data_IF_902486724055
#
_entry.id   IF_902486724055
#
_cell.length_a   1.000
_cell.length_b   1.000
_cell.length_c   1.000
_cell.angle_alpha   90.00
_cell.angle_beta   90.00
_cell.angle_gamma   90.00
#
_symmetry.space_group_name_H-M   'P 1'
#
loop_
_entity.id
_entity.type
_entity.pdbx_description
1 polymer ?
#
# COMPACT_ATOMS: atom_id res chain seq x y z
N UNK A 1 -22.55 -23.18 -44.80
CA UNK A 1 -22.83 -23.77 -43.37
C UNK A 1 -22.47 -22.18 -42.62
N UNK A 2 -23.52 -21.76 -42.58
CA UNK A 2 -23.17 -20.83 -41.52
C UNK A 2 -23.64 -20.90 -40.07
N UNK A 3 -22.65 -20.72 -38.99
CA UNK A 3 -22.49 -20.76 -37.40
C UNK A 3 -23.03 -19.64 -37.06
N UNK A 4 -23.78 -19.25 -36.83
CA UNK A 4 -24.58 -18.22 -35.82
C UNK A 4 -23.71 -18.33 -34.27
N UNK A 5 -22.98 -17.29 -34.14
CA UNK A 5 -22.25 -16.89 -32.71
C UNK A 5 -23.44 -15.84 -31.81
N UNK A 6 -24.62 -16.44 -30.71
CA UNK A 6 -25.00 -15.51 -30.16
C UNK A 6 -24.02 -14.84 -29.34
N UNK A 7 -24.61 -13.30 -28.87
CA UNK A 7 -23.77 -12.51 -28.12
C UNK A 7 -23.57 -13.12 -26.84
N UNK A 8 -22.97 -13.20 -26.08
CA UNK A 8 -22.17 -13.31 -24.71
C UNK A 8 -22.80 -11.92 -23.92
N UNK A 9 -23.80 -11.82 -22.81
CA UNK A 9 -23.60 -10.38 -22.63
C UNK A 9 -22.92 -10.26 -21.44
N UNK A 10 -22.05 -9.45 -21.81
CA UNK A 10 -21.01 -9.28 -20.64
C UNK A 10 -21.55 -7.89 -19.94
N UNK A 11 -21.67 -8.13 -18.28
CA UNK A 11 -22.14 -7.14 -17.26
C UNK A 11 -21.11 -6.65 -16.73
N UNK A 12 -21.45 -5.68 -16.40
CA UNK A 12 -19.86 -4.83 -16.06
C UNK A 12 -19.48 -4.84 -14.72
N UNK A 13 -18.39 -5.53 -14.25
CA UNK A 13 -17.54 -5.89 -12.87
C UNK A 13 -16.83 -4.78 -12.69
N UNK A 14 -17.65 -4.11 -11.88
CA UNK A 14 -17.56 -2.50 -10.78
C UNK A 14 -16.98 -3.17 -9.56
N UNK A 15 -15.68 -3.13 -9.17
CA UNK A 15 -15.57 -3.07 -7.74
C UNK A 15 -17.01 -2.54 -7.07
N UNK A 16 -17.94 -3.28 -6.55
CA UNK A 16 -18.74 -3.46 -5.65
C UNK A 16 -19.16 -4.49 -5.85
N UNK A 17 -19.60 -5.02 -4.34
CA UNK A 17 -20.62 -6.17 -4.00
C UNK A 17 -21.25 -7.00 -4.73
N UNK A 18 -20.13 -8.35 -4.19
CA UNK A 18 -21.25 -10.09 -3.42
C UNK A 18 -21.37 -9.55 -2.23
N UNK A 19 -21.70 -9.01 -1.86
CA UNK A 19 -22.64 -9.52 -0.44
C UNK A 19 -23.99 -10.50 -1.08
N UNK A 20 -23.97 -11.92 -0.93
CA UNK A 20 -24.92 -12.59 -0.94
C UNK A 20 -25.54 -12.46 0.59
N UNK A 21 -26.77 -11.42 -0.19
CA UNK A 21 -28.01 -11.74 0.95
C UNK A 21 -28.23 -12.75 1.01
N UNK A 22 -27.91 -13.30 2.71
CA UNK A 22 -28.46 -14.47 3.20
C UNK A 22 -30.19 -14.05 3.67
N UNK A 23 -31.15 -14.75 2.64
CA UNK A 23 -32.44 -14.59 3.24
C UNK A 23 -32.81 -15.86 4.12
N UNK A 24 -33.07 -15.99 5.44
CA UNK A 24 -33.44 -16.72 5.92
C UNK A 24 -34.74 -17.36 5.56
N UNK A 25 -34.86 -18.45 4.98
CA UNK A 25 -35.86 -18.88 4.77
C UNK A 25 -36.24 -19.54 6.16
N UNK A 26 -37.40 -19.33 6.65
CA UNK A 26 -38.13 -20.19 7.61
C UNK A 26 -38.35 -21.26 6.89
N UNK A 27 -38.45 -23.09 7.81
CA UNK A 27 -38.77 -23.90 7.03
C UNK A 27 -40.28 -23.99 7.57
N UNK A 28 -41.27 -24.10 6.24
CA UNK A 28 -42.81 -24.69 6.63
C UNK A 28 -42.52 -26.46 7.44
N UNK A 29 -43.29 -26.84 7.96
CA UNK A 29 -43.68 -27.51 9.43
C UNK A 29 -44.37 -28.57 8.39
N UNK A 30 -45.17 -28.76 7.88
CA UNK A 30 -45.78 -29.71 6.86
C UNK A 30 -45.51 -30.54 5.55
N UNK A 31 -43.91 -31.16 5.61
CA UNK A 31 -43.94 -32.17 4.71
C UNK A 31 -43.26 -33.96 5.97
N UNK A 32 -43.70 -34.01 6.80
CA UNK A 32 -43.26 -35.74 7.11
C UNK A 32 -43.46 -36.67 5.75
N UNK A 33 -42.47 -37.69 5.62
CA UNK A 33 -42.47 -38.66 4.69
C UNK A 33 -41.14 -39.43 5.15
N UNK A 34 -41.91 -40.58 5.52
CA UNK A 34 -40.40 -42.03 6.01
C UNK A 34 -39.80 -42.74 4.69
N UNK A 35 -38.91 -43.04 5.68
CA UNK A 35 -37.86 -44.56 4.87
C UNK A 35 -36.45 -44.05 4.85
N UNK A 36 -35.05 -44.63 5.33
CA UNK A 36 -35.13 -46.06 6.23
C UNK A 36 -33.66 -46.12 6.08
N UNK A 37 -33.43 -46.38 6.89
CA UNK A 37 -31.70 -46.66 7.82
C UNK A 37 -30.98 -47.50 7.02
N UNK A 38 -30.16 -47.39 6.85
CA UNK A 38 -28.57 -47.93 6.72
C UNK A 38 -27.48 -47.51 7.24
N UNK A 39 -26.98 -48.10 8.53
CA UNK A 39 -26.12 -47.77 9.12
C UNK A 39 -24.78 -48.91 8.22
N UNK A 40 -23.76 -47.94 8.65
CA UNK A 40 -22.30 -49.41 8.50
C UNK A 40 -21.07 -48.67 9.07
N UNK A 41 -20.70 -48.27 9.96
CA UNK A 41 -18.71 -48.00 10.73
C UNK A 41 -17.85 -48.81 9.34
N UNK A 42 -17.04 -47.39 9.62
CA UNK A 42 -15.82 -47.56 9.38
C UNK A 42 -14.53 -46.99 10.13
N UNK A 43 -14.75 -47.84 11.31
CA UNK A 43 -13.05 -48.00 12.01
C UNK A 43 -11.69 -48.12 11.03
N UNK A 44 -10.70 -47.23 10.74
CA UNK A 44 -9.63 -47.47 10.50
C UNK A 44 -8.57 -47.06 11.34
N UNK A 45 -8.24 -49.41 12.08
CA UNK A 45 -7.39 -48.50 13.41
C UNK A 45 -5.75 -48.26 12.52
N UNK A 46 -4.68 -47.46 12.89
CA UNK A 46 -3.90 -47.57 12.32
C UNK A 46 -2.57 -48.24 13.72
N UNK A 47 -2.44 -49.25 12.94
CA UNK A 47 -1.36 -50.15 13.56
C UNK A 47 0.08 -49.40 13.75
N UNK A 48 0.61 -48.68 14.77
CA UNK A 48 1.89 -48.55 14.82
C UNK A 48 3.04 -50.03 15.02
N UNK A 49 3.72 -49.97 14.00
CA UNK A 49 4.86 -51.16 13.94
C UNK A 49 6.16 -50.58 14.59
N UNK A 50 6.63 -50.33 16.07
CA UNK A 50 8.03 -50.09 16.30
C UNK A 50 9.33 -51.34 15.09
N UNK A 51 9.83 -50.31 14.57
CA UNK A 51 11.13 -50.86 14.15
C UNK A 51 12.14 -50.60 15.16
N UNK A 52 12.88 -51.49 16.05
CA UNK A 52 13.81 -50.89 16.78
C UNK A 52 15.03 -51.58 15.54
N UNK A 53 15.89 -50.82 15.43
CA UNK A 53 16.93 -50.55 14.79
C UNK A 53 18.18 -50.13 15.71
N UNK A 54 19.45 -51.07 16.62
CA UNK A 54 20.57 -50.72 17.21
C UNK A 54 20.99 -50.44 16.13
N UNK A 55 22.10 -49.01 16.23
CA UNK A 55 23.46 -49.27 15.43
C UNK A 55 23.95 -48.23 16.12
N UNK A 56 25.19 -48.46 16.90
CA UNK A 56 26.21 -47.90 17.28
C UNK A 56 26.87 -46.85 16.80
N UNK A 57 26.88 -45.65 16.93
CA UNK A 57 28.09 -44.46 16.60
C UNK A 57 27.77 -43.03 16.94
N UNK A 58 28.03 -42.41 17.88
CA UNK A 58 27.75 -40.80 18.40
C UNK A 58 28.29 -40.13 17.18
N UNK A 59 27.44 -39.12 16.68
CA UNK A 59 27.91 -38.07 16.18
C UNK A 59 27.68 -36.79 17.25
N UNK A 60 28.74 -35.63 16.90
CA UNK A 60 28.69 -34.07 18.09
C UNK A 60 27.52 -33.73 18.10
N UNK A 61 27.37 -33.25 19.71
CA UNK A 61 26.36 -32.74 19.81
C UNK A 61 26.01 -30.93 19.21
N UNK A 62 24.76 -31.51 18.27
CA UNK A 62 24.18 -29.56 17.64
C UNK A 62 23.61 -29.31 19.27
N UNK A 63 24.30 -28.59 19.83
CA UNK A 63 23.37 -27.83 20.76
C UNK A 63 22.07 -26.81 20.43
N UNK A 64 21.12 -28.02 20.24
CA UNK A 64 19.65 -27.09 20.09
C UNK A 64 19.34 -26.09 21.33
N UNK A 65 19.38 -25.01 20.59
CA UNK A 65 18.81 -23.70 21.76
C UNK A 65 17.67 -24.67 22.27
N UNK A 66 16.94 -24.32 23.34
CA UNK A 66 16.21 -24.41 24.31
C UNK A 66 14.54 -23.44 23.41
N UNK A 67 13.55 -23.57 23.11
CA UNK A 67 12.12 -22.56 22.32
C UNK A 67 12.26 -21.42 23.59
N UNK A 68 12.98 -21.38 24.82
CA UNK A 68 12.57 -19.90 25.77
C UNK A 68 13.89 -19.21 25.20
N UNK A 69 14.77 -19.36 24.69
CA UNK A 69 15.68 -18.89 23.60
C UNK A 69 15.36 -18.07 22.39
N UNK A 70 13.95 -18.82 21.23
CA UNK A 70 13.77 -18.06 20.31
C UNK A 70 12.84 -16.99 20.88
N UNK A 71 12.06 -16.98 21.81
CA UNK A 71 10.81 -15.43 21.93
C UNK A 71 11.72 -14.29 22.66
N UNK A 72 13.15 -13.94 22.77
CA UNK A 72 13.32 -13.26 23.25
C UNK A 72 14.18 -12.08 22.08
N UNK A 73 13.27 -11.65 21.20
CA UNK A 73 12.54 -10.84 20.30
C UNK A 73 12.91 -9.55 21.21
N UNK A 74 14.19 -9.21 21.00
CA UNK A 74 14.12 -7.61 21.60
C UNK A 74 13.43 -5.88 21.05
N UNK A 75 11.84 -6.65 21.59
CA UNK A 75 11.32 -5.59 21.10
C UNK A 75 10.31 -5.10 21.86
N UNK A 76 10.65 -4.34 23.53
CA UNK A 76 10.34 -3.76 24.26
C UNK A 76 11.87 -3.21 24.86
N UNK A 77 12.01 -1.83 24.79
CA UNK A 77 12.60 -0.95 25.53
C UNK A 77 12.73 0.67 24.22
N UNK A 78 12.81 1.33 23.38
CA UNK A 78 12.58 2.24 23.66
C UNK A 78 11.38 3.17 24.01
N UNK A 79 10.59 2.87 25.15
CA UNK A 79 9.41 2.95 25.18
C UNK A 79 9.78 4.09 26.54
N UNK A 80 10.66 5.13 26.44
CA UNK A 80 10.44 6.14 27.60
C UNK A 80 8.36 6.02 28.10
N UNK A 81 8.15 5.98 29.36
CA UNK A 81 7.01 5.94 29.71
C UNK A 81 6.26 6.81 29.28
N UNK A 82 5.15 7.06 28.60
CA UNK A 82 4.00 7.83 28.08
C UNK A 82 3.59 8.95 29.15
N UNK A 83 4.27 9.23 30.19
CA UNK A 83 4.20 9.50 31.08
C UNK A 83 4.22 11.62 31.22
N UNK A 84 4.25 12.25 29.61
CA UNK A 84 4.69 13.18 29.53
C UNK A 84 3.45 13.52 28.65
N UNK A 85 2.57 14.65 28.63
CA UNK A 85 1.19 15.21 27.82
C UNK A 85 1.24 14.16 26.44
N UNK A 86 0.22 13.81 26.45
CA UNK A 86 -0.57 13.18 25.30
C UNK A 86 -0.38 13.78 23.59
N UNK A 87 -0.33 15.12 24.03
CA UNK A 87 -0.47 16.05 22.99
C UNK A 87 1.04 16.68 22.49
N UNK A 88 1.86 16.35 22.96
CA UNK A 88 3.42 16.27 22.46
C UNK A 88 3.93 15.61 21.56
N UNK A 89 4.42 16.28 20.56
CA UNK A 89 4.95 16.15 19.35
C UNK A 89 6.49 16.19 19.98
N UNK A 90 7.26 14.95 19.78
CA UNK A 90 8.60 14.50 19.80
C UNK A 90 8.97 14.20 18.77
N UNK A 91 10.59 14.64 18.38
CA UNK A 91 11.68 14.05 17.37
C UNK A 91 11.57 13.03 17.14
N UNK A 92 11.80 12.34 16.13
CA UNK A 92 11.69 10.76 15.94
C UNK A 92 13.65 10.54 15.76
N UNK A 93 14.01 9.94 15.36
CA UNK A 93 15.06 9.49 14.33
C UNK A 93 15.08 7.91 14.48
N UNK A 94 15.07 7.79 13.03
CA UNK A 94 15.23 6.05 12.50
C UNK A 94 16.37 5.55 13.47
N UNK A 95 16.39 4.42 13.79
CA UNK A 95 17.59 3.42 14.48
C UNK A 95 17.12 2.10 14.80
N UNK A 96 17.81 1.51 13.89
CA UNK A 96 18.03 0.08 13.41
C UNK A 96 19.22 -0.91 14.02
N UNK A 97 18.92 -1.40 15.19
CA UNK A 97 19.82 -2.13 16.34
C UNK A 97 20.47 -3.50 15.46
N UNK A 98 21.84 -3.15 15.15
CA UNK A 98 22.98 -4.11 14.19
C UNK A 98 22.56 -5.20 14.84
N UNK A 99 21.90 -5.40 15.53
CA UNK A 99 21.30 -7.18 15.71
C UNK A 99 20.09 -7.02 15.13
N UNK A 100 19.19 -6.48 14.81
CA UNK A 100 17.75 -6.81 13.68
C UNK A 100 18.64 -7.19 12.46
N UNK A 101 19.58 -6.11 12.11
CA UNK A 101 20.75 -6.29 10.72
C UNK A 101 21.30 -7.45 10.46
N UNK A 102 21.50 -8.09 11.51
CA UNK A 102 22.31 -8.90 11.43
C UNK A 102 21.34 -10.41 11.42
N UNK A 103 20.24 -10.09 12.61
CA UNK A 103 19.10 -11.46 12.10
C UNK A 103 18.46 -11.57 10.91
N UNK A 104 18.09 -10.43 9.84
CA UNK A 104 18.19 -10.31 8.65
C UNK A 104 19.23 -10.85 7.58
N UNK A 105 20.24 -10.23 7.84
CA UNK A 105 21.22 -11.30 6.98
C UNK A 105 21.20 -12.68 7.26
N UNK A 106 21.08 -13.46 8.32
CA UNK A 106 21.38 -14.83 8.55
C UNK A 106 19.85 -15.08 8.21
N UNK A 107 18.63 -15.45 7.93
CA UNK A 107 17.84 -15.09 7.47
C UNK A 107 17.47 -15.46 5.75
N UNK A 108 18.31 -14.13 5.55
CA UNK A 108 18.80 -14.17 3.89
C UNK A 108 19.93 -15.53 3.63
N UNK A 109 20.59 -15.46 4.56
CA UNK A 109 21.12 -16.58 4.37
C UNK A 109 20.61 -18.36 4.13
N UNK A 110 19.66 -18.28 4.79
CA UNK A 110 18.63 -19.85 5.35
C UNK A 110 17.73 -19.95 4.31
N UNK A 111 17.66 -18.60 3.26
CA UNK A 111 16.35 -18.69 1.55
C UNK A 111 16.63 -19.59 1.28
N UNK A 112 15.26 -20.46 0.75
CA UNK A 112 15.11 -21.54 0.08
C UNK A 112 13.94 -20.79 -1.12
N UNK A 113 14.25 -20.70 -2.27
CA UNK A 113 13.77 -20.14 -3.22
C UNK A 113 12.71 -21.20 -3.78
N UNK A 114 11.43 -21.38 -4.32
CA UNK A 114 10.91 -22.82 -5.26
C UNK A 114 11.58 -22.92 -6.92
N UNK A 115 10.81 -23.25 -6.88
CA UNK A 115 11.06 -23.55 -8.82
C UNK A 115 10.38 -22.31 -9.22
N UNK A 116 10.58 -22.64 -10.48
CA UNK A 116 10.10 -21.67 -11.61
C UNK A 116 9.94 -22.55 -13.13
N UNK A 117 8.58 -22.35 -13.56
CA UNK A 117 8.73 -23.10 -14.87
C UNK A 117 9.59 -22.26 -15.79
N UNK A 118 10.50 -22.82 -16.57
CA UNK A 118 11.67 -22.42 -17.47
C UNK A 118 10.49 -21.49 -18.94
N UNK A 119 11.24 -20.05 -18.84
CA UNK A 119 10.57 -18.88 -19.89
C UNK A 119 9.16 -18.41 -19.02
N UNK A 120 8.71 -18.66 -18.29
CA UNK A 120 7.42 -17.76 -18.05
C UNK A 120 7.27 -16.48 -17.21
N UNK A 121 8.98 -16.01 -16.96
CA UNK A 121 9.40 -14.90 -16.34
C UNK A 121 8.40 -14.51 -15.30
N UNK A 122 7.61 -12.96 -15.04
CA UNK A 122 6.31 -12.82 -14.54
C UNK A 122 5.17 -12.63 -14.37
N UNK A 123 4.99 -13.74 -15.58
CA UNK A 123 3.72 -14.33 -15.45
C UNK A 123 2.98 -14.61 -14.67
N UNK A 124 3.83 -15.51 -13.93
CA UNK A 124 3.39 -16.27 -12.38
C UNK A 124 3.49 -15.64 -11.17
N UNK A 125 3.67 -14.16 -11.14
CA UNK A 125 4.29 -13.93 -10.18
C UNK A 125 5.94 -13.38 -10.09
N UNK A 126 6.14 -13.26 -9.00
CA UNK A 126 7.81 -12.38 -8.96
C UNK A 126 9.02 -13.42 -9.57
N UNK A 127 9.71 -13.22 -10.76
CA UNK A 127 10.28 -13.73 -11.27
C UNK A 127 11.73 -14.39 -10.55
N UNK A 128 11.35 -15.76 -10.86
CA UNK A 128 12.88 -16.30 -10.20
C UNK A 128 14.54 -15.36 -9.71
N UNK A 129 14.60 -15.17 -10.82
CA UNK A 129 16.47 -14.65 -11.32
C UNK A 129 16.11 -13.66 -10.85
N UNK A 130 15.21 -12.46 -10.95
CA UNK A 130 15.33 -11.72 -10.56
C UNK A 130 15.31 -11.25 -8.76
N UNK A 131 14.59 -11.96 -8.10
CA UNK A 131 14.43 -11.98 -6.70
C UNK A 131 15.66 -12.69 -6.21
N UNK A 132 16.61 -13.82 -6.90
CA UNK A 132 18.04 -14.50 -6.44
C UNK A 132 18.77 -13.60 -6.41
N UNK A 133 18.77 -12.81 -7.59
CA UNK A 133 19.99 -11.46 -7.94
C UNK A 133 19.64 -10.63 -6.71
N UNK A 134 18.17 -10.14 -6.42
CA UNK A 134 18.11 -8.93 -5.30
C UNK A 134 17.98 -9.04 -4.36
N UNK A 135 17.77 -10.43 -3.44
CA UNK A 135 18.13 -11.20 -1.98
C UNK A 135 19.87 -10.97 -2.05
N UNK A 136 20.71 -11.26 -2.84
CA UNK A 136 21.97 -11.65 -3.22
C UNK A 136 22.31 -9.86 -3.22
N UNK A 137 22.17 -9.05 -3.48
CA UNK A 137 22.66 -7.74 -3.37
C UNK A 137 21.77 -7.17 -1.71
N UNK A 138 21.19 -7.32 -1.00
CA UNK A 138 20.31 -7.16 0.33
C UNK A 138 21.35 -7.85 1.38
N UNK A 139 21.66 -8.87 0.71
CA UNK A 139 22.71 -9.67 2.08
C UNK A 139 24.24 -9.33 1.77
N UNK A 140 24.48 -8.91 0.51
CA UNK A 140 26.15 -8.74 0.48
C UNK A 140 26.39 -6.96 -0.02
N UNK A 141 25.68 -6.26 -0.32
CA UNK A 141 25.77 -4.91 -1.01
C UNK A 141 25.00 -3.73 -0.10
N UNK A 142 23.76 -3.82 0.22
CA UNK A 142 22.62 -3.36 0.29
C UNK A 142 23.16 -2.61 2.10
N UNK A 143 23.30 -1.04 1.76
CA UNK A 143 23.80 -0.32 3.27
C UNK A 143 22.35 0.33 3.64
N UNK A 144 21.79 -0.25 4.93
CA UNK A 144 20.83 -0.08 5.98
C UNK A 144 21.13 0.96 6.49
N UNK A 145 22.46 1.20 7.21
CA UNK A 145 23.33 2.67 7.87
C UNK A 145 22.91 3.22 7.20
N UNK A 146 23.59 3.70 5.74
CA UNK A 146 23.36 4.29 5.07
C UNK A 146 22.04 4.93 4.38
N UNK A 147 20.81 4.02 3.87
CA UNK A 147 19.84 4.71 3.95
C UNK A 147 19.04 5.02 4.92
N UNK A 148 19.50 4.66 5.82
CA UNK A 148 18.97 5.21 7.28
C UNK A 148 19.42 6.23 7.32
N UNK A 149 20.50 6.96 6.88
CA UNK A 149 20.90 8.30 7.06
C UNK A 149 20.78 8.92 6.02
N UNK A 150 20.18 8.72 5.18
CA UNK A 150 19.68 9.27 3.85
C UNK A 150 18.23 9.49 4.31
N UNK A 151 17.29 8.94 4.83
CA UNK A 151 16.14 9.13 5.76
C UNK A 151 16.08 10.02 6.49
N UNK A 152 17.15 10.23 7.48
CA UNK A 152 17.19 11.01 8.79
C UNK A 152 17.40 12.18 8.65
N UNK A 153 17.86 12.61 7.15
CA UNK A 153 18.18 13.33 6.15
C UNK A 153 16.75 14.72 6.91
N UNK A 154 15.68 13.70 6.43
CA UNK A 154 14.42 14.54 6.79
C UNK A 154 13.72 14.39 8.43
N UNK A 155 13.77 15.93 8.47
CA UNK A 155 12.85 16.20 10.31
C UNK A 155 11.62 14.97 10.72
N UNK A 156 11.85 14.17 11.21
CA UNK A 156 10.88 12.46 11.97
C UNK A 156 10.40 13.41 13.22
N UNK A 157 8.87 12.84 13.35
CA UNK A 157 8.32 13.21 14.21
C UNK A 157 7.25 11.95 14.94
N UNK A 158 7.46 12.26 16.14
CA UNK A 158 6.09 11.03 16.39
C UNK A 158 4.98 11.89 17.51
N UNK A 159 3.69 11.42 17.54
CA UNK A 159 2.59 12.22 18.57
C UNK A 159 1.49 11.03 18.65
N UNK A 160 1.35 11.40 19.76
CA UNK A 160 0.02 9.75 20.25
C UNK A 160 -1.15 10.85 19.76
N UNK A 161 -2.16 9.82 18.84
CA UNK A 161 -3.44 10.46 18.15
C UNK A 161 -4.16 9.34 18.30
N UNK A 162 -5.39 9.19 18.78
CA UNK A 162 -6.57 7.83 18.25
C UNK A 162 -5.37 6.60 18.77
N UNK A 163 -4.85 7.06 20.17
CA UNK A 163 -4.11 5.97 20.87
C UNK A 163 -2.74 5.35 19.58
N UNK A 164 -2.79 5.51 18.33
CA UNK A 164 -2.13 5.70 17.75
C UNK A 164 -0.36 6.59 17.80
N UNK A 165 0.95 5.76 18.15
CA UNK A 165 1.99 6.52 17.89
C UNK A 165 2.43 7.18 16.91
N UNK A 166 1.87 8.39 16.26
CA UNK A 166 1.51 8.77 14.35
C UNK A 166 3.18 8.85 14.01
N UNK A 167 3.75 8.23 13.61
CA UNK A 167 4.94 9.11 13.29
C UNK A 167 4.85 9.60 11.75
N UNK A 168 5.60 10.88 11.60
CA UNK A 168 5.31 11.80 10.53
C UNK A 168 6.93 12.06 9.90
N UNK A 169 6.84 12.64 8.59
CA UNK A 169 7.86 13.52 8.49
C UNK A 169 7.12 15.12 8.31
N UNK A 170 8.44 16.00 8.96
CA UNK A 170 7.63 17.64 9.51
C UNK A 170 8.42 18.41 8.41
N UNK A 171 8.93 18.38 7.05
CA UNK A 171 10.12 19.09 6.40
C UNK A 171 9.32 20.58 5.90
N UNK A 172 9.92 21.38 6.63
CA UNK A 172 9.33 22.83 6.42
C UNK A 172 9.94 23.45 5.45
N UNK A 173 9.71 24.42 4.24
CA UNK A 173 10.34 25.29 3.53
C UNK A 173 10.73 26.65 4.40
N UNK A 174 11.88 27.25 4.20
CA UNK A 174 12.41 28.31 4.65
C UNK A 174 11.27 29.94 4.33
N UNK A 175 10.38 29.82 3.85
CA UNK A 175 9.55 30.33 3.01
C UNK A 175 8.04 30.52 4.21
N UNK A 176 8.06 31.75 5.11
CA UNK A 176 7.10 31.59 5.84
C UNK A 176 5.94 31.30 5.44
N UNK A 177 5.44 31.80 3.87
CA UNK A 177 3.94 31.78 3.37
C UNK A 177 3.97 30.52 2.43
N UNK A 178 4.98 29.06 2.78
CA UNK A 178 4.88 27.77 2.23
C UNK A 178 3.37 27.52 2.53
N UNK A 179 2.65 26.45 1.41
CA UNK A 179 1.84 26.11 1.62
C UNK A 179 1.89 25.01 2.30
N UNK A 180 0.79 24.47 3.49
CA UNK A 180 1.16 23.22 4.53
C UNK A 180 0.92 22.22 3.24
N UNK A 181 1.40 20.99 3.28
CA UNK A 181 1.04 20.18 2.31
C UNK A 181 0.73 18.60 2.79
N UNK A 182 -0.32 18.09 3.14
CA UNK A 182 -0.41 16.70 3.86
C UNK A 182 -0.51 15.87 2.60
N UNK A 183 1.09 15.18 2.57
CA UNK A 183 1.38 14.04 1.17
C UNK A 183 1.39 12.84 1.73
N UNK A 184 0.29 11.79 1.09
CA UNK A 184 0.02 10.93 1.95
C UNK A 184 0.04 9.25 0.68
N UNK A 185 0.83 8.49 1.78
CA UNK A 185 1.47 7.13 0.61
C UNK A 185 0.46 5.90 0.89
N UNK A 186 0.89 5.17 0.16
CA UNK A 186 -0.27 3.73 -0.26
C UNK A 186 0.70 2.66 0.62
N UNK A 187 0.27 1.33 -0.03
CA UNK A 187 0.70 0.10 -0.19
C UNK A 187 0.68 -0.33 -1.61
N UNK A 188 1.84 -1.07 -1.68
CA UNK A 188 2.93 -1.75 -0.68
C UNK A 188 4.20 -0.47 -0.58
N UNK A 189 3.81 0.67 -0.54
CA UNK A 189 4.84 2.07 -0.29
C UNK A 189 5.19 2.20 0.95
N UNK A 190 5.64 4.00 1.17
CA UNK A 190 6.44 4.33 2.75
C UNK A 190 6.05 5.16 2.62
N UNK A 191 6.61 6.14 3.72
CA UNK A 191 6.96 7.44 3.68
C UNK A 191 8.47 7.75 2.73
N UNK A 192 9.49 6.98 1.96
CA UNK A 192 10.02 6.41 1.20
C UNK A 192 10.05 6.89 -0.17
N UNK A 193 8.88 6.68 -0.31
CA UNK A 193 8.51 7.62 -1.85
C UNK A 193 8.53 8.62 -2.19
N UNK A 194 8.49 9.51 -1.45
CA UNK A 194 8.66 11.17 -1.01
C UNK A 194 10.05 11.42 -0.91
N UNK A 195 11.17 10.71 -1.09
CA UNK A 195 12.51 11.41 -0.80
C UNK A 195 12.75 11.90 -2.03
N UNK A 196 12.20 11.93 -2.84
CA UNK A 196 13.17 12.21 -3.81
C UNK A 196 12.04 13.89 -4.43
N UNK A 197 11.07 14.09 -4.05
CA UNK A 197 10.16 15.57 -3.89
C UNK A 197 10.27 16.00 -3.01
N UNK A 198 10.00 15.55 -1.94
CA UNK A 198 10.36 16.39 -0.68
C UNK A 198 11.59 17.72 -0.77
N UNK A 199 12.85 17.56 -1.24
CA UNK A 199 13.68 18.49 -1.49
C UNK A 199 12.71 19.87 -2.34
N UNK A 200 12.47 18.60 -3.43
CA UNK A 200 12.13 20.01 -4.52
C UNK A 200 10.91 20.81 -4.02
N UNK A 201 10.02 20.36 -3.33
CA UNK A 201 8.82 20.70 -2.57
C UNK A 201 8.63 21.72 -1.63
N UNK A 202 10.11 21.55 -0.64
CA UNK A 202 10.40 22.74 0.09
C UNK A 202 10.94 23.62 -0.44
N UNK A 203 12.21 23.31 -0.84
CA UNK A 203 13.09 24.34 -1.82
C UNK A 203 12.98 24.65 -3.17
N UNK A 204 11.84 25.19 -4.31
CA UNK A 204 11.27 25.05 -4.97
C UNK A 204 12.54 25.75 -6.11
N UNK A 205 13.38 26.68 -5.57
CA UNK A 205 14.19 27.49 -6.67
C UNK A 205 15.54 26.58 -6.61
N UNK A 206 15.87 25.77 -5.91
CA UNK A 206 17.14 24.79 -6.28
C UNK A 206 16.69 23.86 -7.03
N UNK A 207 15.02 23.33 -7.50
CA UNK A 207 15.11 22.70 -8.23
C UNK A 207 13.94 23.06 -9.61
N UNK A 208 14.26 23.97 -10.04
CA UNK A 208 13.48 24.54 -11.22
C UNK A 208 12.26 25.55 -11.21
N UNK A 209 11.32 25.48 -9.55
CA UNK A 209 10.04 26.10 -9.66
C UNK A 209 10.57 27.89 -9.00
N UNK A 210 9.70 28.26 -8.64
CA UNK A 210 9.45 29.82 -8.19
C UNK A 210 9.62 29.92 -6.51
N UNK A 211 9.85 30.48 -5.63
CA UNK A 211 10.01 30.50 -4.41
C UNK A 211 8.00 30.67 -3.99
N UNK A 212 7.72 31.31 -4.58
CA UNK A 212 6.39 30.97 -4.58
C UNK A 212 5.53 29.49 -4.70
N UNK A 213 6.35 28.70 -4.91
CA UNK A 213 5.69 27.62 -5.71
C UNK A 213 6.40 26.53 -4.23
N UNK A 214 6.77 26.89 -2.94
CA UNK A 214 7.40 26.24 -1.78
C UNK A 214 6.17 26.04 -0.86
N UNK A 215 6.58 24.71 -0.31
CA UNK A 215 5.21 23.61 0.54
C UNK A 215 6.31 23.34 2.22
N UNK A 216 5.31 23.65 3.05
CA UNK A 216 5.85 22.69 4.27
C UNK A 216 5.03 21.56 4.34
N UNK A 217 5.69 20.60 4.21
CA UNK A 217 5.43 19.00 3.81
C UNK A 217 5.35 18.24 4.96
N UNK A 218 4.07 17.51 5.26
CA UNK A 218 3.67 16.91 6.16
C UNK A 218 3.40 15.38 5.63
N UNK A 219 3.99 14.03 6.01
CA UNK A 219 4.30 12.72 5.24
C UNK A 219 3.99 11.90 6.08
N UNK A 220 2.70 11.46 6.67
CA UNK A 220 3.02 10.94 7.88
C UNK A 220 2.99 9.17 7.32
N UNK A 221 3.51 8.18 7.92
CA UNK A 221 3.44 7.00 7.70
C UNK A 221 2.28 6.48 8.43
N UNK A 222 1.33 6.03 7.11
CA UNK A 222 -0.18 5.05 7.42
C UNK A 222 0.03 4.46 9.09
N UNK A 223 -1.61 4.70 10.04
CA UNK A 223 -1.40 3.60 11.29
C UNK A 223 -1.14 2.13 10.74
N UNK A 224 -0.60 1.87 11.44
CA UNK A 224 0.16 0.44 11.43
C UNK A 224 1.23 -0.29 10.00
N UNK A 225 1.58 1.29 9.58
CA UNK A 225 2.90 1.16 8.45
C UNK A 225 3.91 1.14 9.41
N UNK A 226 5.04 1.48 8.45
CA UNK A 226 6.55 1.78 8.89
C UNK A 226 6.42 1.98 10.52
N UNK A 227 7.16 3.13 10.67
CA UNK A 227 7.34 3.73 11.94
C UNK A 227 5.81 4.14 12.87
N UNK A 228 5.05 3.97 12.32
CA UNK A 228 3.51 4.21 12.84
C UNK A 228 3.48 3.10 13.46
N UNK A 229 2.62 3.01 14.58
CA UNK A 229 2.28 2.08 15.78
C UNK A 229 0.63 1.35 14.72
N UNK A 230 0.55 -0.07 15.12
CA UNK A 230 -0.54 -0.77 14.72
C UNK A 230 -1.63 0.03 15.38
N UNK A 231 -2.93 0.09 14.76
CA UNK A 231 -4.09 -0.07 15.44
C UNK A 231 -4.24 -0.95 16.43
N UNK A 232 -4.52 -1.22 17.55
CA UNK A 232 -5.01 -2.32 18.52
C UNK A 232 -5.90 -2.59 18.61
N UNK A 233 -7.27 -1.77 18.18
CA UNK A 233 -8.44 -1.86 17.61
C UNK A 233 -8.97 -2.21 16.33
N UNK A 234 -10.16 -3.06 15.98
CA UNK A 234 -10.65 -3.23 14.82
C UNK A 234 -11.42 -1.73 14.19
N UNK A 235 -11.55 -1.65 13.23
CA UNK A 235 -12.45 -0.27 12.94
C UNK A 235 -11.70 0.81 12.48
N UNK A 236 -10.25 0.72 12.25
CA UNK A 236 -9.33 1.16 12.09
C UNK A 236 -8.88 1.38 10.48
N UNK A 237 -9.61 2.12 10.00
CA UNK A 237 -9.86 2.43 8.03
C UNK A 237 -9.29 2.94 7.33
N UNK A 238 -9.71 3.14 6.38
CA UNK A 238 -9.41 4.84 5.90
C UNK A 238 -9.93 6.32 6.11
N UNK A 239 -11.36 6.05 6.90
CA UNK A 239 -12.53 6.75 7.32
C UNK A 239 -11.24 7.30 8.63
N UNK A 240 -11.29 6.68 9.43
CA UNK A 240 -10.35 6.75 10.72
C UNK A 240 -9.18 7.37 10.58
N UNK A 241 -8.20 7.07 9.51
CA UNK A 241 -6.86 7.67 9.34
C UNK A 241 -6.92 9.02 9.14
N UNK A 242 -8.32 9.39 8.21
CA UNK A 242 -8.34 10.47 7.75
C UNK A 242 -8.71 11.38 8.52
N UNK A 243 -9.69 11.29 9.49
CA UNK A 243 -9.70 11.93 10.99
C UNK A 243 -8.60 11.83 12.06
N UNK A 244 -7.98 10.93 11.90
CA UNK A 244 -6.27 11.13 12.59
C UNK A 244 -5.43 12.07 12.42
N UNK A 245 -5.27 12.30 10.45
CA UNK A 245 -4.55 13.00 9.85
C UNK A 245 -5.24 14.54 10.16
N UNK A 246 -6.50 14.52 9.87
CA UNK A 246 -7.14 16.16 10.46
C UNK A 246 -6.51 16.65 11.72
N UNK A 247 -6.79 15.59 12.92
CA UNK A 247 -6.47 15.76 13.56
C UNK A 247 -4.72 16.28 14.20
N UNK A 248 -4.00 15.83 13.38
CA UNK A 248 -2.57 15.97 12.90
C UNK A 248 -2.25 17.47 12.61
N UNK A 249 -2.92 17.69 11.16
CA UNK A 249 -2.77 19.00 10.64
C UNK A 249 -3.17 20.55 12.25
N UNK A 250 -3.99 19.91 12.97
CA UNK A 250 -4.50 21.01 13.56
C UNK A 250 -3.80 20.78 14.98
N UNK A 251 -3.17 19.85 15.61
CA UNK A 251 -2.19 19.68 16.36
C UNK A 251 -0.42 20.52 15.75
N UNK A 252 -0.59 20.23 14.72
CA UNK A 252 0.63 21.72 13.86
C UNK A 252 0.32 22.48 13.81
N UNK A 253 -0.82 23.18 14.25
CA UNK A 253 -1.47 24.56 13.91
C UNK A 253 -1.71 24.88 12.58
N UNK A 254 -2.32 23.78 11.93
CA UNK A 254 -2.48 24.04 10.42
C UNK A 254 -3.80 24.35 10.15
N UNK A 255 -4.35 25.37 9.97
CA UNK A 255 -6.19 25.27 9.92
C UNK A 255 -6.31 25.24 8.85
N UNK A 256 -5.62 25.50 7.74
CA UNK A 256 -6.34 25.20 6.03
C UNK A 256 -4.65 24.64 5.49
N UNK A 257 -4.64 23.33 4.66
CA UNK A 257 -3.67 22.60 3.90
C UNK A 257 -4.23 22.61 2.69
N UNK A 258 -3.43 21.96 2.05
CA UNK A 258 -3.40 21.37 0.34
C UNK A 258 -3.26 19.60 1.09
N UNK A 259 -3.70 19.11 0.16
CA UNK A 259 -4.07 17.67 -0.20
C UNK A 259 -2.89 17.00 -1.30
N UNK A 260 -1.67 16.08 -1.08
CA UNK A 260 -1.84 14.72 -2.33
C UNK A 260 -1.30 13.49 -1.62
N UNK A 261 -1.56 12.78 -2.78
CA UNK A 261 -1.43 11.14 -2.78
C UNK A 261 -2.26 10.95 -4.22
N UNK A 262 -1.50 9.40 -3.89
CA UNK A 262 -1.99 8.12 -4.80
C UNK A 262 -2.65 6.80 -3.82
N UNK A 263 -3.17 5.76 -4.73
CA UNK A 263 -3.21 4.51 -3.84
C UNK A 263 -4.32 4.52 -2.35
N UNK A 264 -3.84 4.05 -1.46
CA UNK A 264 -4.65 4.26 -0.01
C UNK A 264 -4.94 5.68 0.40
N UNK A 265 -3.48 6.75 -0.18
CA UNK A 265 -3.52 8.28 0.44
C UNK A 265 -4.40 8.83 -0.70
N UNK A 266 -4.93 8.42 -1.63
CA UNK A 266 -6.44 9.01 -2.43
C UNK A 266 -7.45 8.33 -1.99
N UNK A 267 -7.96 7.20 -1.06
CA UNK A 267 -8.78 7.15 -0.58
C UNK A 267 -9.04 8.24 0.95
N UNK A 268 -8.26 8.25 1.35
CA UNK A 268 -7.65 8.63 2.88
C UNK A 268 -7.94 10.16 2.29
N UNK A 269 -7.77 11.00 1.55
CA UNK A 269 -7.34 12.24 0.93
C UNK A 269 -9.33 13.00 0.53
N UNK A 270 -9.70 11.68 -0.04
CA UNK A 270 -11.06 11.88 -0.29
C UNK A 270 -11.97 11.65 0.76
N UNK A 271 -11.79 11.17 1.99
CA UNK A 271 -12.59 11.30 3.11
C UNK A 271 -12.44 12.39 4.00
N UNK A 272 -10.91 13.05 4.00
CA UNK A 272 -10.66 14.25 4.55
C UNK A 272 -11.40 15.60 3.82
N UNK A 273 -11.76 15.47 2.32
CA UNK A 273 -12.06 16.55 1.54
C UNK A 273 -13.83 16.07 1.78
N UNK A 274 -14.46 15.11 1.99
CA UNK A 274 -16.06 14.87 2.79
C UNK A 274 -15.86 15.71 3.93
N UNK A 275 -14.91 15.42 5.02
CA UNK A 275 -15.47 15.77 6.21
C UNK A 275 -15.08 17.19 6.65
N UNK A 276 -13.88 17.64 6.06
CA UNK A 276 -13.38 19.00 6.12
C UNK A 276 -13.08 19.54 5.15
N UNK A 277 -13.97 19.73 3.85
CA UNK A 277 -13.88 20.73 2.54
C UNK A 277 -13.28 22.43 3.12
N UNK A 278 -14.13 22.94 4.46
CA UNK A 278 -13.42 23.94 4.45
C UNK A 278 -12.17 24.43 4.54
N UNK A 279 -11.22 23.25 5.16
CA UNK A 279 -9.96 23.30 5.71
C UNK A 279 -8.91 22.93 4.50
N UNK A 280 -9.20 22.77 3.56
CA UNK A 280 -8.65 22.45 2.11
C UNK A 280 -8.33 23.52 1.07
N UNK A 281 -7.23 23.24 0.96
CA UNK A 281 -6.85 24.58 -0.48
C UNK A 281 -7.12 24.00 -1.75
N UNK A 282 -7.04 22.94 -1.91
CA UNK A 282 -7.22 21.51 -2.80
C UNK A 282 -6.90 20.09 -2.90
N UNK A 283 -6.98 19.36 -3.63
CA UNK A 283 -6.52 18.02 -3.38
C UNK A 283 -5.84 17.71 -4.87
N UNK A 284 -5.04 16.81 -4.54
CA UNK A 284 -4.21 16.75 -5.99
C UNK A 284 -4.39 15.13 -5.89
N UNK A 285 -3.95 14.66 -6.67
CA UNK A 285 -4.22 13.17 -6.91
C UNK A 285 -3.65 13.06 -7.97
N UNK A 286 -2.45 11.48 -8.40
CA UNK A 286 -2.31 10.50 -9.16
C UNK A 286 -2.96 9.27 -9.47
N UNK A 287 -3.86 8.71 -7.99
CA UNK A 287 -4.65 7.90 -8.73
C UNK A 287 -6.18 8.48 -8.30
N UNK A 288 -6.73 8.66 -9.22
CA UNK A 288 -8.07 9.20 -8.80
C UNK A 288 -9.85 8.46 -8.77
N UNK A 289 -10.25 8.37 -8.09
CA UNK A 289 -11.31 7.05 -8.40
C UNK A 289 -13.20 7.93 -8.08
N UNK A 290 -13.87 7.39 -9.26
CA UNK A 290 -15.33 7.65 -9.35
C UNK A 290 -15.89 6.90 -9.52
N UNK A 291 -17.50 6.93 -9.53
CA UNK A 291 -17.94 5.72 -10.42
C UNK A 291 -18.69 6.58 -11.42
N UNK A 292 -18.78 5.27 -12.36
CA UNK A 292 -19.60 5.79 -13.38
C UNK A 292 -20.78 6.15 -13.70
N UNK A 293 -21.05 7.90 -14.47
CA UNK A 293 -21.87 8.20 -13.75
C UNK A 293 -22.97 7.59 -14.33
N UNK A 294 -24.18 8.12 -13.52
CA UNK A 294 -25.91 7.33 -13.42
C UNK A 294 -26.26 7.78 -14.93
N UNK A 295 -26.00 8.55 -15.66
CA UNK A 295 -26.81 9.08 -16.95
C UNK A 295 -25.78 8.65 -17.95
N UNK A 296 -26.38 7.56 -18.78
CA UNK A 296 -25.85 6.83 -19.73
C UNK A 296 -25.55 7.61 -20.96
N UNK A 297 -25.81 9.02 -21.19
CA UNK A 297 -25.50 9.75 -22.33
C UNK A 297 -23.80 10.24 -21.85
N UNK A 298 -23.64 10.50 -20.48
CA UNK A 298 -22.36 10.85 -20.01
C UNK A 298 -22.01 9.65 -19.57
N UNK A 299 -21.96 8.47 -19.35
CA UNK A 299 -21.18 7.43 -19.26
C UNK A 299 -20.49 7.04 -20.29
N UNK A 300 -21.06 7.22 -21.61
CA UNK A 300 -20.97 6.18 -22.71
C UNK A 300 -20.60 7.77 -24.03
N UNK A 301 -20.11 9.07 -22.92
CA UNK A 301 -19.58 10.45 -24.36
C UNK A 301 -17.94 9.84 -23.82
N UNK A 302 -17.25 9.01 -23.43
CA UNK A 302 -16.27 9.02 -23.41
C UNK A 302 -15.43 8.70 -24.76
N UNK A 303 -14.25 9.80 -25.08
CA UNK A 303 -13.64 9.46 -26.09
C UNK A 303 -12.85 8.20 -26.73
N UNK A 304 -12.45 7.74 -27.56
CA UNK A 304 -12.51 6.24 -28.37
C UNK A 304 -11.19 6.29 -27.56
N UNK A 305 -9.92 6.67 -27.74
CA UNK A 305 -8.58 6.51 -27.61
C UNK A 305 -8.63 6.20 -25.47
N UNK A 306 -9.20 7.02 -25.02
CA UNK A 306 -9.59 7.45 -23.89
C UNK A 306 -10.11 6.29 -22.72
N UNK A 307 -11.17 5.65 -23.85
CA UNK A 307 -11.95 4.77 -23.69
C UNK A 307 -11.17 3.09 -23.71
N UNK A 308 -10.37 2.79 -24.88
CA UNK A 308 -9.07 2.25 -25.38
C UNK A 308 -8.16 1.78 -24.37
N UNK A 309 -7.48 3.34 -23.77
CA UNK A 309 -6.48 3.20 -22.04
C UNK A 309 -7.36 2.69 -21.31
N UNK A 310 -8.90 3.06 -21.29
CA UNK A 310 -9.33 2.38 -19.56
C UNK A 310 -9.11 1.10 -20.00
N UNK A 311 -9.93 0.64 -21.06
CA UNK A 311 -10.45 -0.78 -21.05
C UNK A 311 -8.75 -1.65 -20.68
N UNK A 312 -7.81 -1.47 -21.89
CA UNK A 312 -6.92 -1.49 -21.85
C UNK A 312 -5.88 -2.11 -20.26
N UNK A 313 -5.81 -0.99 -19.23
CA UNK A 313 -5.47 -0.91 -17.97
C UNK A 313 -6.43 -1.96 -17.36
N UNK A 314 -7.72 -1.70 -17.07
CA UNK A 314 -8.72 -2.31 -16.54
C UNK A 314 -8.56 -3.86 -16.31
N UNK A 315 -8.30 -4.32 -18.13
CA UNK A 315 -7.92 -5.94 -18.30
C UNK A 315 -6.66 -6.37 -17.82
N UNK A 316 -5.94 -5.57 -17.43
CA UNK A 316 -4.41 -5.84 -16.87
C UNK A 316 -4.93 -6.28 -15.57
N UNK A 317 -5.05 -5.38 -14.88
CA UNK A 317 -5.55 -5.12 -13.44
C UNK A 317 -6.50 -6.22 -13.23
N UNK A 318 -7.24 -7.33 -13.77
CA UNK A 318 -7.85 -8.11 -13.32
C UNK A 318 -7.00 -9.41 -13.07
N UNK A 319 -5.66 -9.81 -13.18
CA UNK A 319 -5.16 -10.54 -12.99
C UNK A 319 -4.37 -10.13 -11.53
N UNK A 320 -4.31 -8.68 -11.21
CA UNK A 320 -3.12 -7.99 -10.60
C UNK A 320 -4.15 -8.18 -9.10
N UNK A 321 -5.54 -8.54 -9.10
CA UNK A 321 -6.67 -8.20 -8.16
C UNK A 321 -5.84 -9.62 -6.81
N UNK A 322 -5.36 -10.72 -7.24
CA UNK A 322 -4.72 -11.74 -6.53
C UNK A 322 -4.96 -11.15 -4.45
N UNK A 323 -3.70 -10.29 -4.67
CA UNK A 323 -3.38 -9.36 -3.38
C UNK A 323 -4.41 -9.10 -2.68
N UNK A 324 -4.71 -8.17 -3.22
CA UNK A 324 -6.27 -7.39 -2.68
C UNK A 324 -7.05 -8.40 -1.84
N UNK A 325 -7.98 -9.53 -2.39
CA UNK A 325 -8.22 -10.61 -2.06
C UNK A 325 -8.01 -11.20 -0.58
N UNK A 326 -6.80 -11.31 -0.66
CA UNK A 326 -6.29 -11.97 0.44
C UNK A 326 -6.24 -11.16 1.67
N UNK A 327 -5.46 -9.99 1.22
CA UNK A 327 -5.53 -8.83 2.02
C UNK A 327 -6.65 -8.36 2.91
N UNK A 328 -8.14 -8.08 1.72
CA UNK A 328 -9.14 -8.20 2.09
C UNK A 328 -9.82 -9.21 2.89
N UNK A 329 -9.48 -10.18 3.18
CA UNK A 329 -10.35 -11.54 3.78
C UNK A 329 -9.41 -12.04 4.58
N UNK A 330 -7.95 -12.21 4.93
CA UNK A 330 -7.32 -13.51 5.54
C UNK A 330 -5.89 -12.44 5.91
N UNK A 331 -5.65 -11.64 6.23
CA UNK A 331 -4.28 -10.28 6.33
C UNK A 331 -3.53 -11.20 7.08
N UNK A 332 -4.03 -11.88 8.38
CA UNK A 332 -3.27 -12.07 9.52
C UNK A 332 -2.91 -13.67 9.28
N UNK A 333 -2.93 -14.11 7.85
CA UNK A 333 -2.96 -15.44 7.90
C UNK A 333 -1.48 -15.37 6.68
N UNK A 334 -1.63 -14.29 5.61
CA UNK A 334 -0.30 -13.64 5.03
C UNK A 334 0.51 -13.42 6.09
N UNK A 335 0.35 -12.36 6.78
CA UNK A 335 1.34 -12.15 7.64
C UNK A 335 2.47 -12.85 8.50
N UNK A 336 2.15 -14.24 8.60
CA UNK A 336 3.31 -15.35 9.41
C UNK A 336 4.11 -15.69 7.99
N UNK A 337 3.84 -15.87 6.96
CA UNK A 337 4.92 -16.05 6.11
C UNK A 337 5.51 -14.74 5.73
N UNK A 338 4.90 -13.62 5.90
CA UNK A 338 5.63 -12.50 5.02
C UNK A 338 6.16 -11.87 6.08
N UNK A 339 6.12 -11.99 7.55
CA UNK A 339 6.81 -11.74 8.62
C UNK A 339 7.85 -12.29 9.05
N UNK A 340 8.17 -13.15 8.76
CA UNK A 340 9.63 -14.51 9.31
C UNK A 340 10.43 -14.54 7.74
N UNK A 341 10.00 -14.28 6.82
CA UNK A 341 11.12 -14.76 5.73
C UNK A 341 10.84 -13.55 4.73
N UNK A 342 12.02 -12.63 4.91
CA UNK A 342 12.38 -11.41 4.05
C UNK A 342 12.54 -11.90 2.26
N UNK A 343 12.43 -13.13 1.95
CA UNK A 343 12.42 -13.60 0.65
C UNK A 343 11.14 -13.57 0.32
N UNK A 344 10.37 -13.69 0.84
CA UNK A 344 8.75 -13.84 1.15
C UNK A 344 8.06 -12.45 0.89
N UNK A 345 8.78 -11.68 2.03
CA UNK A 345 8.50 -9.87 1.88
C UNK A 345 8.71 -9.17 0.25
N UNK A 346 9.83 -9.75 -0.12
CA UNK A 346 10.48 -8.93 -0.85
C UNK A 346 10.06 -9.13 -2.25
N UNK A 347 9.63 -10.88 -2.26
CA UNK A 347 9.02 -10.95 -3.61
C UNK A 347 7.23 -10.40 -3.57
N UNK A 348 6.57 -10.43 -2.22
CA UNK A 348 5.37 -10.14 -2.33
C UNK A 348 5.36 -8.31 -2.64
N UNK A 349 6.13 -7.61 -2.41
CA UNK A 349 6.54 -6.28 -2.49
C UNK A 349 6.82 -5.96 -4.01
N UNK A 350 7.72 -6.71 -4.64
CA UNK A 350 8.38 -6.50 -5.80
C UNK A 350 7.45 -6.71 -7.01
N UNK A 351 6.55 -7.64 -6.46
CA UNK A 351 5.47 -8.19 -7.73
C UNK A 351 4.99 -6.71 -7.97
N UNK A 352 4.53 -6.06 -7.31
CA UNK A 352 3.61 -4.76 -7.33
C UNK A 352 4.25 -3.70 -7.88
N UNK A 353 5.59 -3.53 -7.47
CA UNK A 353 6.51 -2.73 -7.96
C UNK A 353 6.82 -3.18 -9.29
N UNK A 354 6.78 -3.93 -9.93
CA UNK A 354 6.80 -4.67 -11.49
C UNK A 354 5.52 -4.41 -11.99
N UNK A 355 4.51 -5.14 -11.72
CA UNK A 355 3.17 -4.72 -12.33
C UNK A 355 2.54 -3.63 -12.17
N UNK A 356 2.54 -2.78 -11.62
CA UNK A 356 2.05 -0.96 -11.31
C UNK A 356 2.97 -0.07 -12.09
N UNK A 357 4.01 -0.21 -12.22
CA UNK A 357 5.13 0.75 -13.06
C UNK A 357 5.17 1.01 -14.67
N UNK A 358 5.81 1.64 -15.13
CA UNK A 358 5.45 1.93 -16.71
C UNK A 358 6.96 1.50 -16.88
N UNK A 359 7.36 0.22 -17.05
CA UNK A 359 8.44 -0.64 -17.37
C UNK A 359 8.57 -0.23 -18.78
N UNK A 360 10.20 0.16 -19.39
CA UNK A 360 10.41 -0.33 -20.50
C UNK A 360 10.37 -1.62 -21.50
N UNK A 361 9.10 -1.92 -22.19
CA UNK A 361 9.01 -3.17 -22.98
C UNK A 361 7.93 -3.79 -22.14
N UNK A 362 6.85 -2.86 -21.87
CA UNK A 362 5.65 -3.49 -20.83
C UNK A 362 6.23 -4.27 -19.65
N UNK A 363 5.05 -5.59 -19.61
CA UNK A 363 5.28 -6.72 -18.94
C UNK A 363 6.55 -7.66 -18.88
N UNK A 364 7.36 -7.00 -19.60
CA UNK A 364 8.63 -8.13 -19.48
C UNK A 364 9.79 -6.75 -19.23
N UNK A 365 9.70 -5.73 -19.00
CA UNK A 365 10.72 -5.03 -18.80
C UNK A 365 11.51 -5.46 -17.23
N UNK A 366 12.69 -4.39 -17.46
CA UNK A 366 13.54 -4.36 -16.30
C UNK A 366 12.93 -3.57 -15.35
N UNK A 367 13.05 -4.25 -13.87
CA UNK A 367 12.29 -3.03 -12.97
C UNK A 367 13.59 -1.88 -12.56
N UNK A 368 14.68 -2.46 -12.78
CA UNK A 368 15.92 -1.66 -12.56
C UNK A 368 16.26 -0.27 -13.44
N UNK A 369 15.19 -0.44 -14.62
CA UNK A 369 15.55 1.02 -15.39
C UNK A 369 14.32 1.60 -14.32
N UNK A 370 13.53 1.75 -14.04
CA UNK A 370 12.50 2.52 -13.06
C UNK A 370 12.99 3.05 -11.35
N UNK A 371 13.46 1.75 -10.86
CA UNK A 371 13.84 1.83 -9.38
C UNK A 371 15.27 1.41 -9.11
N UNK A 372 16.18 1.55 -8.44
CA UNK A 372 17.50 1.19 -7.87
C UNK A 372 17.05 0.17 -6.82
N UNK A 373 18.12 -0.43 -6.71
CA UNK A 373 17.47 -1.80 -5.91
C UNK A 373 17.74 -1.47 -4.49
N UNK A 374 18.02 -0.14 -4.36
CA UNK A 374 18.67 0.58 -3.01
C UNK A 374 17.41 1.29 -2.37
N UNK A 375 16.28 2.09 -3.90
CA UNK A 375 14.85 2.28 -3.47
C UNK A 375 13.75 0.97 -3.04
N UNK A 376 13.84 -0.09 -3.75
CA UNK A 376 13.24 -0.73 -3.43
C UNK A 376 13.71 -1.46 -2.06
N UNK A 377 14.77 -1.72 -1.63
CA UNK A 377 15.12 -2.03 -0.76
C UNK A 377 15.58 -1.18 0.82
N UNK A 378 15.11 -0.08 0.61
CA UNK A 378 14.68 0.24 1.50
C UNK A 378 13.59 0.74 1.86
N UNK A 379 12.60 0.37 0.70
CA UNK A 379 11.03 0.62 1.61
C UNK A 379 10.61 -0.76 1.95
N UNK A 380 11.20 -1.85 1.31
CA UNK A 380 11.08 -3.34 2.11
C UNK A 380 11.60 -3.69 3.09
N UNK A 381 12.55 -2.64 3.61
CA UNK A 381 13.81 -3.26 4.79
C UNK A 381 12.59 -2.12 6.21
N UNK A 382 12.37 -1.20 5.36
CA UNK A 382 11.52 0.04 6.70
C UNK A 382 9.85 -1.16 7.05
N UNK A 383 9.41 -1.91 5.81
CA UNK A 383 8.20 -3.31 6.40
C UNK A 383 9.14 -3.91 7.15
N UNK A 384 10.32 -4.50 7.32
CA UNK A 384 10.97 -6.06 8.00
C UNK A 384 11.39 -5.21 9.10
N UNK A 385 12.09 -4.52 9.35
CA UNK A 385 12.30 -3.98 10.35
C UNK A 385 11.23 -3.05 11.58
N UNK A 386 10.42 -2.45 11.32
CA UNK A 386 9.35 -2.49 11.82
C UNK A 386 7.90 -3.76 12.20
N UNK A 387 8.31 -4.78 11.30
CA UNK A 387 7.57 -6.16 10.99
C UNK A 387 6.09 -5.36 10.84
N UNK A 388 5.73 -4.04 10.13
CA UNK A 388 4.62 -3.69 9.61
C UNK A 388 4.29 -4.12 8.51
N UNK A 389 4.76 -5.08 7.87
CA UNK A 389 3.95 -6.15 6.61
C UNK A 389 2.31 -6.38 6.78
N UNK A 390 2.14 -6.99 8.29
CA UNK A 390 0.82 -7.76 8.65
C UNK A 390 -0.31 -6.35 8.84
N UNK A 391 0.33 -5.80 9.43
CA UNK A 391 -0.35 -4.58 10.06
C UNK A 391 -0.92 -3.48 8.89
N UNK A 392 -0.26 -3.27 8.13
CA UNK A 392 -0.92 -2.63 6.98
C UNK A 392 -1.51 -3.34 6.05
N UNK A 393 -1.83 -4.82 5.59
CA UNK A 393 -2.68 -5.42 4.96
C UNK A 393 -4.35 -5.51 5.60
N UNK A 394 -3.79 -4.90 6.49
CA UNK A 394 -5.03 -4.94 7.74
C UNK A 394 -6.16 -3.78 6.76
N UNK A 395 -5.80 -2.51 6.66
CA UNK A 395 -6.24 -1.38 5.83
C UNK A 395 -7.12 -1.96 4.93
N UNK A 396 -7.14 -2.76 3.79
CA UNK A 396 -7.75 -3.78 2.71
C UNK A 396 -9.18 -4.51 3.64
N UNK A 397 -8.95 -5.24 4.80
CA UNK A 397 -9.66 -5.93 5.86
C UNK A 397 -10.91 -5.10 5.76
N UNK A 398 -10.13 -3.61 6.56
CA UNK A 398 -11.34 -2.70 7.64
C UNK A 398 -11.94 -2.17 6.53
N UNK A 399 -11.58 -1.41 5.44
CA UNK A 399 -12.14 -1.43 3.62
C UNK A 399 -13.27 -2.04 3.09
N UNK A 400 -12.79 -3.00 3.38
CA UNK A 400 -13.85 -4.26 2.34
C UNK A 400 -15.27 -4.44 3.69
N UNK A 401 -14.64 -4.91 4.81
CA UNK A 401 -15.82 -5.49 5.66
C UNK A 401 -16.23 -4.67 6.98
N UNK A 402 -15.84 -3.26 7.27
CA UNK A 402 -15.89 -2.47 8.24
C UNK A 402 -16.19 -1.02 7.49
N UNK A 403 -15.83 -0.89 6.42
CA UNK A 403 -16.56 0.59 6.27
C UNK A 403 -17.56 0.61 5.61
N UNK A 404 -18.80 1.55 6.11
CA UNK A 404 -20.36 1.18 5.63
C UNK A 404 -19.96 2.00 4.32
N UNK A 405 -20.81 1.26 3.18
CA UNK A 405 -20.86 1.39 1.83
C UNK A 405 -21.87 2.88 1.34
N UNK A 406 -21.20 3.96 1.85
CA UNK A 406 -21.92 5.11 1.45
C UNK A 406 -21.45 5.20 -0.09
N UNK A 407 -22.80 5.69 -0.82
CA UNK A 407 -22.31 6.68 -2.30
C UNK A 407 -21.17 7.23 -2.41
N UNK A 408 -20.37 7.23 -3.09
CA UNK A 408 -19.30 8.32 -3.38
C UNK A 408 -20.18 9.99 -3.21
N UNK A 409 -19.87 10.46 -2.79
CA UNK A 409 -20.38 12.16 -2.65
C UNK A 409 -19.52 12.84 -3.54
N UNK A 410 -20.29 14.12 -3.90
CA UNK A 410 -19.61 14.69 -4.84
C UNK A 410 -18.12 15.50 -3.84
N UNK A 411 -16.99 15.77 -4.21
CA UNK A 411 -16.13 16.60 -3.57
C UNK A 411 -15.74 17.71 -4.02
N UNK A 412 -16.44 19.00 -2.87
CA UNK A 412 -16.49 20.42 -3.47
C UNK A 412 -15.23 20.96 -3.63
N UNK A 413 -14.03 20.54 -2.98
CA UNK A 413 -12.52 20.81 -2.67
C UNK A 413 -11.99 20.36 -4.27
N UNK A 414 -11.33 22.14 -4.81
CA UNK A 414 -10.83 22.24 -6.02
C UNK A 414 -9.93 20.90 -5.87
N UNK A 415 -10.05 20.41 -7.01
CA UNK A 415 -9.17 18.90 -7.54
C UNK A 415 -8.23 19.28 -8.62
N UNK A 416 -7.00 18.20 -8.68
CA UNK A 416 -6.23 18.52 -9.43
C UNK A 416 -5.98 16.78 -9.81
N UNK A 417 -6.12 16.34 -10.93
CA UNK A 417 -5.39 14.73 -11.18
C UNK A 417 -4.45 14.56 -12.40
N UNK A 418 -3.33 13.98 -11.63
CA UNK A 418 -2.21 13.60 -12.75
C UNK A 418 -2.32 12.04 -13.14
N UNK A 419 -2.32 12.35 -14.19
CA UNK A 419 -3.24 10.75 -15.16
C UNK A 419 -1.62 9.75 -15.65
N UNK A 420 -1.23 8.87 -14.99
CA UNK A 420 -0.43 8.47 -15.04
C UNK A 420 -0.29 7.58 -15.84
N UNK A 421 0.19 6.92 -17.17
CA UNK A 421 -0.05 5.62 -18.19
C UNK A 421 -0.20 4.48 -17.47
N UNK A 422 0.62 4.26 -16.39
CA UNK A 422 0.75 3.01 -16.10
C UNK A 422 0.02 2.69 -14.07
N UNK A 423 -0.72 3.85 -14.52
CA UNK A 423 -1.23 3.83 -12.91
C UNK A 423 -2.45 2.71 -13.00
N UNK A 424 -2.64 2.22 -11.49
CA UNK A 424 -3.46 0.62 -11.41
C UNK A 424 -5.05 1.07 -11.30
N UNK A 425 -5.56 2.08 -12.01
CA UNK A 425 -6.78 3.09 -12.11
C UNK A 425 -7.01 4.18 -12.58
N UNK A 426 -7.01 3.97 -13.71
CA UNK A 426 -7.23 5.19 -14.76
C UNK A 426 -8.62 5.28 -15.04
N UNK A 427 -9.29 6.54 -15.16
CA UNK A 427 -11.03 6.54 -15.48
C UNK A 427 -10.96 7.58 -16.72
N UNK A 428 -11.88 7.75 -17.06
CA UNK A 428 -12.51 8.63 -18.31
C UNK A 428 -12.63 10.57 -17.54
N UNK A 429 -12.01 11.32 -17.85
CA UNK A 429 -12.15 12.65 -17.64
C UNK A 429 -13.62 13.25 -17.04
N UNK A 430 -14.31 12.49 -17.99
CA UNK A 430 -16.04 12.94 -18.02
C UNK A 430 -16.79 12.11 -16.58
N UNK A 431 -16.16 10.82 -16.20
CA UNK A 431 -16.29 10.78 -14.72
C UNK A 431 -15.65 11.08 -13.59
N UNK A 432 -14.70 11.65 -13.58
CA UNK A 432 -14.30 12.40 -12.70
C UNK A 432 -14.48 13.81 -12.00
N UNK A 433 -15.03 14.40 -13.29
CA UNK A 433 -16.11 15.81 -13.27
C UNK A 433 -17.55 15.55 -13.00
N UNK A 434 -17.99 14.42 -12.95
CA UNK A 434 -19.29 14.22 -12.01
C UNK A 434 -19.21 13.62 -10.51
N UNK A 435 -17.90 13.89 -10.33
CA UNK A 435 -17.74 13.21 -8.76
C UNK A 435 -16.74 14.11 -7.81
N UNK A 436 -15.88 15.40 -8.94
CA UNK A 436 -14.97 16.31 -8.28
C UNK A 436 -15.40 17.71 -8.85
N UNK A 437 -15.09 18.77 -8.06
CA UNK A 437 -14.74 20.30 -8.49
C UNK A 437 -13.26 20.01 -9.15
N UNK A 438 -13.37 19.21 -10.70
CA UNK A 438 -11.99 19.22 -11.62
C UNK A 438 -11.86 20.85 -11.88
N UNK A 439 -10.63 21.17 -11.37
CA UNK A 439 -9.91 22.27 -12.00
C UNK A 439 -8.51 21.64 -12.70
N UNK A 440 -7.84 20.61 -12.36
CA UNK A 440 -6.81 20.38 -13.21
C UNK A 440 -6.70 19.08 -13.41
N UNK A 441 -6.58 19.18 -14.77
CA UNK A 441 -5.97 17.57 -15.47
C UNK A 441 -5.22 17.20 -16.32
N UNK A 442 -4.17 16.57 -16.30
CA UNK A 442 -3.24 16.33 -16.79
C UNK A 442 -2.94 14.70 -17.18
N UNK A 443 -2.61 14.05 -18.38
CA UNK A 443 -2.44 13.07 -18.86
C UNK A 443 -0.41 13.32 -18.99
N UNK A 444 -0.12 12.34 -18.01
CA UNK A 444 1.60 12.11 -18.33
C UNK A 444 2.15 11.62 -19.59
N UNK A 445 3.35 11.63 -19.91
CA UNK A 445 3.74 10.99 -20.94
C UNK A 445 4.45 9.46 -21.12
N UNK A 446 4.45 9.19 -19.46
CA UNK A 446 5.12 8.10 -18.99
C UNK A 446 4.99 8.02 -17.44
N UNK A 447 5.32 6.63 -16.87
CA UNK A 447 5.01 6.64 -15.06
C UNK A 447 4.11 6.15 -15.37
N UNK A 448 4.08 5.49 -13.48
CA UNK A 448 2.84 4.56 -13.40
C UNK A 448 2.27 4.83 -12.12
N UNK A 449 2.06 4.05 -11.35
CA UNK A 449 1.95 3.82 -9.90
C UNK A 449 2.35 4.85 -8.66
N UNK A 450 3.95 4.32 -8.78
CA UNK A 450 5.01 4.86 -7.76
C UNK A 450 5.37 6.38 -8.32
N UNK A 451 5.02 7.41 -8.76
CA UNK A 451 4.59 8.02 -9.87
C UNK A 451 5.89 9.35 -9.10
N UNK A 452 5.90 9.24 -7.67
CA UNK A 452 6.54 10.17 -7.39
C UNK A 452 7.93 9.24 -6.79
N UNK A 453 8.64 8.43 -7.21
CA UNK A 453 9.69 7.81 -7.65
C UNK A 453 9.95 7.43 -8.75
N UNK A 454 9.11 6.31 -9.75
CA UNK A 454 9.41 6.82 -10.64
C UNK A 454 9.47 8.32 -11.96
N UNK A 455 8.95 9.15 -11.48
CA UNK A 455 8.77 10.33 -12.18
C UNK A 455 8.45 11.39 -11.79
N UNK A 456 9.45 12.06 -10.56
CA UNK A 456 9.80 12.62 -9.80
C UNK A 456 9.22 14.00 -10.01
N UNK A 457 9.89 14.90 -11.46
CA UNK A 457 9.93 15.96 -11.66
C UNK A 457 8.34 16.23 -12.57
N UNK A 458 7.77 15.01 -13.49
CA UNK A 458 6.53 15.31 -13.45
C UNK A 458 5.52 15.33 -12.55
N UNK A 459 5.73 14.66 -11.72
CA UNK A 459 4.91 14.52 -10.22
C UNK A 459 5.05 16.21 -9.29
N UNK A 460 6.29 16.55 -9.15
CA UNK A 460 6.06 18.00 -8.88
C UNK A 460 6.07 19.01 -9.57
N UNK A 461 6.52 19.13 -10.91
CA UNK A 461 5.84 19.84 -11.53
C UNK A 461 4.33 20.42 -11.58
N UNK A 462 3.43 19.10 -11.63
CA UNK A 462 1.75 18.98 -12.32
C UNK A 462 1.34 19.27 -10.71
N UNK A 463 2.00 18.90 -9.45
CA UNK A 463 1.63 19.50 -8.31
C UNK A 463 1.60 21.00 -8.05
N UNK A 464 2.57 21.40 -8.28
CA UNK A 464 3.27 22.98 -8.64
C UNK A 464 2.05 23.62 -9.23
N UNK A 465 1.91 23.37 -10.69
CA UNK A 465 0.75 23.87 -11.45
C UNK A 465 -0.54 23.77 -10.63
N UNK A 466 -1.23 22.70 -10.53
CA UNK A 466 -2.75 22.82 -10.14
C UNK A 466 -2.42 23.84 -8.69
N UNK A 467 -1.40 23.98 -8.14
CA UNK A 467 -1.50 24.91 -6.46
C UNK A 467 -0.80 26.21 -6.83
N UNK A 468 -0.75 26.68 -8.02
CA UNK A 468 -0.45 27.85 -8.54
C UNK A 468 -2.17 28.99 -9.02
N UNK A 469 -2.77 27.86 -9.34
CA UNK A 469 -3.96 27.77 -9.76
C UNK A 469 -4.66 28.34 -8.33
N UNK A 470 -5.07 28.04 -7.63
CA UNK A 470 -5.34 28.12 -5.65
C UNK A 470 -4.57 29.34 -5.04
N UNK A 471 -3.40 29.68 -5.41
CA UNK A 471 -2.53 30.74 -4.73
C UNK A 471 -3.41 32.15 -4.82
#
# INVERSE_FOLDING_TARGET
MMISRQPVHDSPVIFADTQARHVAHEPDPSKRTRGGAFLKDLLFAFVFTVVTCQSSAAPDTIQVMSPEALNQVPNKENTEPLAANPDTIRAFEINVDEAAIADLHARLALTRLPDQIPGTSWEYGTELSYLDELLGYWQSEFDWPAQQDALNKFDHYKTLLDDIDLHFIHQRSDRADAIPLLLVHGWPGSVSEFQKIIPALTNPEQHGGNSSDAFHVIAPSLPGFGFSSAPGTPGFGPEQMALTFAALMERLGYERYALAGGDWGAIINRHLANHYPERLIGLHSNMILANPPANAARRDAVPADEAARVEARRSFMLNEVGYQQIQGTKPQTLGYGLNDSPAGLAAWIVEKFHGWSDLPQGPNGDLDNNFTKDELLTNISIYWFTNSITSSTRIYYENRNRSPLKPMEFINVPTGAAIFPAEIYILPRAWVEEAYDLRHWTVMPNGGHFAALEQPEFYVNDLRDFYRLLR
#
